data_IF_942115898252
#
_entry.id   IF_942115898252
#
_cell.length_a   1.000
_cell.length_b   1.000
_cell.length_c   1.000
_cell.angle_alpha   90.00
_cell.angle_beta   90.00
_cell.angle_gamma   90.00
#
_symmetry.space_group_name_H-M   'P 1'
#
loop_
_entity.id
_entity.type
_entity.pdbx_description
1 polymer ?
#
# COMPACT_ATOMS: atom_id res chain seq x y z
N UNK A 1 7.95 -11.86 -12.53
CA UNK A 1 7.13 -10.35 -12.24
C UNK A 1 7.68 -10.08 -10.58
N UNK A 2 8.12 -8.80 -10.29
CA UNK A 2 8.97 -8.57 -8.90
C UNK A 2 7.90 -8.21 -7.94
N UNK A 3 7.84 -8.26 -6.79
CA UNK A 3 7.08 -8.00 -6.05
C UNK A 3 7.59 -6.87 -4.80
N UNK A 4 6.77 -6.34 -4.07
CA UNK A 4 7.05 -5.40 -3.04
C UNK A 4 6.45 -6.30 -1.52
N UNK A 5 6.95 -6.02 -0.42
CA UNK A 5 6.30 -6.81 0.58
C UNK A 5 6.12 -5.77 1.61
N UNK A 6 4.35 -5.21 1.73
CA UNK A 6 4.18 -4.03 2.72
C UNK A 6 3.40 -4.85 3.60
N UNK A 7 3.44 -4.23 4.50
CA UNK A 7 2.58 -4.93 5.99
C UNK A 7 1.35 -4.15 6.16
N UNK A 8 0.57 -5.03 6.37
CA UNK A 8 -1.10 -4.31 6.70
C UNK A 8 -0.94 -3.29 7.52
N UNK A 9 -2.05 -2.62 7.63
CA UNK A 9 -3.32 -2.11 6.83
C UNK A 9 -2.39 -1.75 5.18
N UNK A 10 -1.29 -0.87 5.07
CA UNK A 10 -0.56 -0.37 4.00
C UNK A 10 -0.86 -1.12 2.75
N UNK A 11 -0.50 -2.32 2.88
CA UNK A 11 -0.73 -3.02 1.72
C UNK A 11 -2.14 -3.52 0.49
N UNK A 12 -3.39 -3.19 1.41
CA UNK A 12 -4.00 -3.38 1.26
C UNK A 12 -4.78 -1.84 0.73
N UNK A 13 -4.85 -0.74 1.51
CA UNK A 13 -4.78 0.92 0.88
C UNK A 13 -4.02 0.84 -0.52
N UNK A 14 -2.70 0.50 -0.62
CA UNK A 14 -1.96 0.70 -1.84
C UNK A 14 -2.82 -0.11 -3.32
N UNK A 15 -3.07 -0.98 -2.78
CA UNK A 15 -4.01 -1.58 -3.60
C UNK A 15 -5.83 -1.44 -4.25
N UNK A 16 -5.98 -0.81 -3.31
CA UNK A 16 -7.42 0.03 -3.41
C UNK A 16 -7.43 1.46 -3.80
N UNK A 17 -6.21 1.57 -4.00
CA UNK A 17 -6.09 2.79 -4.43
C UNK A 17 -5.85 4.34 -3.38
N UNK A 18 -5.71 3.72 -2.37
CA UNK A 18 -6.30 5.33 -1.64
C UNK A 18 -4.77 6.19 -1.06
N UNK A 19 -4.16 4.59 -0.67
CA UNK A 19 -2.57 5.00 -0.44
C UNK A 19 -1.55 5.17 -1.91
N UNK A 20 -1.33 5.89 -2.44
CA UNK A 20 -0.66 6.66 -3.39
C UNK A 20 0.95 6.30 -3.43
N UNK A 21 1.55 6.08 -2.16
CA UNK A 21 3.19 6.12 -1.59
C UNK A 21 3.33 5.32 -1.07
N UNK A 22 4.28 4.75 -1.78
CA UNK A 22 5.46 3.52 -0.49
C UNK A 22 6.34 4.58 -0.06
N UNK A 23 6.39 4.49 1.13
CA UNK A 23 7.86 5.05 1.94
C UNK A 23 8.69 4.30 2.34
N UNK A 24 10.17 4.81 1.91
CA UNK A 24 11.65 3.60 2.08
C UNK A 24 12.64 4.56 2.07
N UNK A 25 13.35 4.11 3.69
CA UNK A 25 14.56 4.57 3.59
C UNK A 25 15.90 4.50 2.60
N UNK A 26 15.23 4.14 1.51
CA UNK A 26 16.44 3.80 0.24
C UNK A 26 15.33 3.88 -0.86
N UNK A 27 15.83 4.41 -2.19
CA UNK A 27 15.55 4.59 -3.48
C UNK A 27 15.07 3.82 -4.16
N UNK A 28 14.08 4.14 -4.72
CA UNK A 28 14.06 3.15 -5.75
C UNK A 28 14.79 2.93 -7.29
N UNK A 29 15.00 1.85 -7.18
CA UNK A 29 15.99 1.45 -8.30
C UNK A 29 15.64 2.06 -9.41
N UNK A 30 16.22 2.56 -10.40
CA UNK A 30 15.81 3.05 -11.68
C UNK A 30 14.83 2.43 -12.91
N UNK A 31 15.46 1.04 -12.78
CA UNK A 31 15.10 -0.45 -13.70
C UNK A 31 13.35 -0.25 -13.47
N UNK A 32 13.15 0.12 -12.24
CA UNK A 32 11.45 -0.18 -11.73
C UNK A 32 10.16 1.16 -11.73
N UNK A 33 11.12 2.35 -12.25
CA UNK A 33 10.29 3.66 -12.61
C UNK A 33 9.63 2.65 -13.86
N UNK A 34 8.24 3.30 -14.30
CA UNK A 34 7.39 3.45 -15.10
C UNK A 34 7.42 1.68 -15.59
N UNK A 35 7.40 0.93 -14.42
CA UNK A 35 7.32 -0.77 -14.29
C UNK A 35 6.13 -1.11 -13.26
N UNK A 36 5.31 -2.04 -13.91
CA UNK A 36 4.10 -2.74 -12.69
C UNK A 36 5.17 -3.57 -11.86
N UNK A 37 4.76 -3.94 -10.57
CA UNK A 37 4.93 -4.69 -9.41
C UNK A 37 4.09 -5.31 -8.68
N UNK A 38 4.11 -6.05 -8.23
CA UNK A 38 3.03 -7.29 -7.07
C UNK A 38 2.82 -6.67 -6.14
N UNK A 39 2.08 -6.50 -4.86
CA UNK A 39 2.35 -6.12 -3.88
C UNK A 39 1.82 -7.54 -3.14
N UNK A 40 2.76 -7.80 -2.27
CA UNK A 40 2.21 -8.77 -1.59
C UNK A 40 2.68 -8.24 -0.05
N UNK A 41 1.46 -8.65 0.71
CA UNK A 41 0.92 -8.61 1.83
C UNK A 41 1.67 -9.45 2.83
N UNK A 42 2.66 -8.48 3.56
CA UNK A 42 3.33 -9.36 4.77
C UNK A 42 2.55 -10.37 5.74
N UNK A 43 3.17 -11.14 6.25
CA UNK A 43 2.58 -12.17 7.05
C UNK A 43 2.19 -11.70 7.98
N UNK A 44 2.93 -10.38 8.81
CA UNK A 44 2.81 -10.16 10.31
C UNK A 44 2.60 -8.13 9.83
N UNK A 45 0.73 -7.95 10.34
CA UNK A 45 0.67 -6.91 10.29
C UNK A 45 1.38 -6.01 10.79
N UNK A 46 1.05 -4.55 10.80
CA UNK A 46 1.31 -3.43 11.78
C UNK A 46 0.30 -3.85 12.87
N UNK A 47 0.78 -3.64 14.17
CA UNK A 47 -0.21 -3.47 15.40
C UNK A 47 -0.90 -2.32 15.51
N UNK A 48 -2.52 -2.55 15.26
CA UNK A 48 -3.21 -1.24 15.35
C UNK A 48 -4.32 -1.77 17.01
N UNK A 49 -3.44 -0.71 17.77
CA UNK A 49 -4.24 -0.66 19.02
C UNK A 49 -5.47 0.12 18.65
N UNK A 50 -5.31 1.15 18.44
CA UNK A 50 -6.58 1.71 17.57
C UNK A 50 -6.06 2.62 16.38
N UNK A 51 -7.04 3.54 15.55
CA UNK A 51 -6.68 4.07 14.22
C UNK A 51 -5.34 5.16 14.42
N UNK A 52 -5.48 5.90 15.47
CA UNK A 52 -4.53 6.46 16.14
C UNK A 52 -3.39 6.02 15.95
N UNK A 53 -2.78 4.83 16.37
CA UNK A 53 -1.85 4.19 16.42
C UNK A 53 -0.75 3.80 14.98
N UNK A 54 -1.62 4.27 13.84
CA UNK A 54 -1.01 3.60 12.53
C UNK A 54 -1.53 5.15 11.36
N UNK A 55 -2.77 6.14 11.90
CA UNK A 55 -2.81 6.99 11.21
C UNK A 55 -3.05 8.05 11.70
N UNK A 56 -2.68 9.32 10.87
CA UNK A 56 -2.65 10.60 11.44
C UNK A 56 -3.73 10.88 11.08
N UNK A 57 -4.35 12.12 11.71
CA UNK A 57 -5.68 12.32 11.42
C UNK A 57 -6.05 12.56 10.41
N UNK A 58 -5.32 13.51 9.88
CA UNK A 58 -5.31 13.82 8.30
C UNK A 58 -5.32 12.39 7.41
N UNK A 59 -5.19 11.33 7.72
CA UNK A 59 -5.27 10.02 7.04
C UNK A 59 -6.72 9.24 7.70
N UNK A 60 -6.91 9.44 8.67
CA UNK A 60 -7.88 8.93 8.94
C UNK A 60 -9.25 10.02 8.35
N UNK A 61 -9.53 10.84 8.55
CA UNK A 61 -10.25 11.60 8.23
C UNK A 61 -10.39 11.60 6.35
N UNK A 62 -9.46 10.75 5.85
CA UNK A 62 -10.08 10.28 3.92
C UNK A 62 -10.78 9.21 4.27
N UNK A 63 -10.96 8.10 5.22
CA UNK A 63 -11.92 7.31 5.02
C UNK A 63 -13.10 7.65 5.04
N UNK A 64 -14.28 7.19 4.24
CA UNK A 64 -15.87 7.06 4.50
C UNK A 64 -16.01 6.16 6.05
N UNK A 65 -17.47 6.08 6.56
CA UNK A 65 -17.14 5.85 7.68
C UNK A 65 -17.63 4.44 7.52
N UNK A 66 -17.64 3.92 6.57
CA UNK A 66 -17.71 2.15 6.11
C UNK A 66 -16.66 1.72 5.77
N UNK A 67 -15.45 2.41 5.64
CA UNK A 67 -14.07 2.11 4.83
C UNK A 67 -13.67 2.20 5.73
N UNK A 68 -13.71 2.97 7.05
CA UNK A 68 -13.17 2.84 8.61
C UNK A 68 -13.51 1.50 9.32
N UNK A 69 -14.34 1.19 9.14
CA UNK A 69 -15.33 0.38 9.40
C UNK A 69 -14.86 -0.71 9.29
N UNK A 70 -14.79 -1.53 7.58
CA UNK A 70 -13.74 -2.34 7.05
C UNK A 70 -12.80 -2.40 7.76
N UNK A 71 -11.96 -1.30 7.91
CA UNK A 71 -10.02 -0.83 8.29
C UNK A 71 -10.16 -1.52 9.50
N UNK A 72 -11.09 -1.46 10.76
CA UNK A 72 -11.07 -1.72 11.99
C UNK A 72 -11.31 -3.44 12.32
N UNK A 73 -12.53 -3.74 11.46
CA UNK A 73 -13.28 -5.45 11.57
C UNK A 73 -11.94 -6.19 10.54
N UNK A 74 -11.20 -5.60 9.77
CA UNK A 74 -10.26 -6.41 8.89
C UNK A 74 -10.82 -7.81 8.03
N UNK A 75 -12.03 -8.39 8.45
CA UNK A 75 -12.56 -8.93 7.50
C UNK A 75 -12.20 -9.69 6.46
N UNK A 76 -11.76 -8.36 5.52
CA UNK A 76 -11.48 -8.41 4.07
C UNK A 76 -9.81 -8.47 4.06
N UNK A 77 -8.94 -8.22 4.88
CA UNK A 77 -7.66 -7.94 4.80
C UNK A 77 -6.58 -9.18 5.12
N UNK A 78 -5.88 -9.74 3.69
CA UNK A 78 -5.15 -11.21 3.76
C UNK A 78 -3.46 -10.29 3.89
N UNK A 79 -3.29 -11.54 4.62
CA UNK A 79 -1.43 -11.87 5.04
C UNK A 79 -1.12 -13.04 4.02
N UNK A 80 0.19 -12.81 3.89
CA UNK A 80 1.13 -13.34 3.39
C UNK A 80 0.72 -14.02 1.77
N UNK A 81 0.30 -12.97 1.07
CA UNK A 81 -0.59 -13.62 -0.08
C UNK A 81 0.14 -12.29 -1.07
N UNK A 82 0.01 -12.15 -2.71
CA UNK A 82 0.23 -11.22 -3.21
C UNK A 82 -1.46 -10.78 -3.65
N UNK A 83 -1.53 -9.70 -3.36
CA UNK A 83 -2.98 -9.11 -2.93
C UNK A 83 -3.38 -8.18 -4.70
N UNK A 84 -2.30 -8.04 -5.20
CA UNK A 84 -2.48 -6.43 -6.29
C UNK A 84 -1.34 -6.52 -7.08
N UNK A 85 -1.42 -5.73 -7.74
CA UNK A 85 -0.10 -4.94 -7.92
C UNK A 85 -0.36 -3.41 -8.52
N UNK A 86 0.99 -2.18 -8.67
CA UNK A 86 0.83 -0.90 -8.77
C UNK A 86 2.25 -0.78 -9.95
N UNK A 87 1.80 0.20 -11.14
CA UNK A 87 2.92 0.58 -11.23
C UNK A 87 3.63 1.99 -10.33
N UNK A 88 5.05 1.79 -10.43
CA UNK A 88 6.04 2.72 -9.79
C UNK A 88 6.19 4.25 -10.86
N UNK A 89 5.46 5.17 -10.67
CA UNK A 89 5.87 6.07 -11.62
C UNK A 89 6.72 7.03 -11.36
N UNK A 90 7.28 7.17 -10.28
CA UNK A 90 8.29 8.10 -9.72
C UNK A 90 8.82 7.68 -8.26
N UNK A 91 10.30 8.25 -7.72
CA UNK A 91 10.64 8.18 -6.57
C UNK A 91 11.15 9.57 -6.33
N UNK A 92 10.95 10.32 -5.41
CA UNK A 92 10.83 11.67 -5.02
C UNK A 92 11.27 11.65 -3.36
N UNK A 93 11.38 13.01 -2.77
CA UNK A 93 11.45 12.98 -1.35
C UNK A 93 10.67 13.99 -1.13
N UNK A 94 10.04 13.94 0.13
CA UNK A 94 9.18 14.92 0.68
C UNK A 94 7.88 15.05 -0.62
N UNK A 95 7.18 14.10 -0.95
CA UNK A 95 6.23 14.28 -1.66
C UNK A 95 5.23 14.72 -0.71
N UNK A 96 3.89 15.49 -1.27
CA UNK A 96 3.21 16.42 -0.96
C UNK A 96 1.74 15.76 -0.72
N UNK A 97 1.88 14.93 -1.12
CA UNK A 97 0.53 13.12 -0.40
C UNK A 97 0.33 13.36 1.16
N UNK A 98 -0.59 12.87 1.55
CA UNK A 98 -0.58 12.54 2.82
C UNK A 98 -0.32 11.70 3.16
N UNK A 99 0.08 10.25 2.58
CA UNK A 99 0.46 9.32 2.89
C UNK A 99 2.07 9.16 2.93
N UNK A 100 3.08 9.89 2.56
CA UNK A 100 4.33 10.56 2.26
C UNK A 100 4.83 11.42 3.68
N UNK A 101 6.06 10.22 4.20
CA UNK A 101 6.48 10.80 5.39
C UNK A 101 7.65 11.27 4.68
N UNK A 102 8.06 12.37 5.80
CA UNK A 102 9.26 13.47 5.61
C UNK A 102 10.76 12.91 6.07
N UNK A 103 11.75 13.18 4.86
CA UNK A 103 12.72 12.86 5.09
C UNK A 103 13.35 11.13 4.15
N UNK A 104 12.15 10.91 3.84
CA UNK A 104 12.65 9.49 3.32
C UNK A 104 12.11 9.76 1.74
N UNK A 105 12.44 8.82 0.87
CA UNK A 105 12.16 8.04 -0.23
C UNK A 105 10.53 7.86 -0.44
N UNK A 106 9.98 8.61 -1.26
CA UNK A 106 8.57 8.53 -1.22
C UNK A 106 8.30 7.70 -3.12
N UNK A 107 8.21 6.53 -2.83
CA UNK A 107 7.86 5.92 -4.00
C UNK A 107 6.51 6.34 -4.66
N UNK A 108 6.38 6.86 -5.41
CA UNK A 108 5.05 7.20 -6.17
C UNK A 108 4.85 5.95 -6.73
N UNK A 109 3.04 5.29 -6.64
CA UNK A 109 2.11 4.89 -7.09
C UNK A 109 1.50 4.76 -7.83
N UNK A 110 0.92 4.15 -8.91
CA UNK A 110 -0.54 4.19 -9.31
C UNK A 110 -0.99 3.27 -10.42
N UNK A 111 -2.22 3.31 -11.04
CA UNK A 111 -2.94 2.50 -12.03
C UNK A 111 -2.68 0.85 -11.35
N UNK A 112 -3.30 1.09 -10.07
CA UNK A 112 -3.61 0.02 -9.12
C UNK A 112 -4.49 -0.95 -10.10
N UNK A 113 -3.97 -2.20 -9.14
CA UNK A 113 -5.26 -3.54 -9.64
C UNK A 113 -5.32 -4.46 -8.66
N UNK A 114 -6.32 -4.42 -8.24
CA UNK A 114 -6.69 -5.15 -6.74
C UNK A 114 -7.23 -6.26 -7.09
N UNK A 115 -6.68 -7.74 -6.62
CA UNK A 115 -7.06 -8.87 -6.83
C UNK A 115 -7.67 -9.28 -5.92
N UNK A 116 -8.96 -9.67 -5.63
CA UNK A 116 -9.87 -10.11 -4.73
C UNK A 116 -9.74 -12.04 -4.66
N UNK A 117 -9.53 -12.23 -5.93
CA UNK A 117 -9.07 -13.97 -6.27
C UNK A 117 -8.19 -14.48 -6.77
N UNK A 118 -7.66 -14.40 -5.04
CA UNK A 118 -6.01 -15.17 -4.78
C UNK A 118 -5.69 -16.28 -5.66
N UNK A 119 -5.78 -16.86 -6.40
CA UNK A 119 -5.73 -18.33 -6.70
C UNK A 119 -5.70 -17.93 -8.51
N UNK A 120 -6.12 -16.64 -9.04
CA UNK A 120 -6.08 -16.71 -10.07
C UNK A 120 -4.61 -15.67 -10.80
N UNK A 121 -3.66 -15.87 -10.01
CA UNK A 121 -2.19 -14.39 -9.50
C UNK A 121 -1.51 -15.44 -10.62
N UNK A 122 -1.58 -16.94 -10.32
CA UNK A 122 -0.55 -17.17 -11.09
C UNK A 122 -0.44 -18.18 -12.92
N UNK A 123 -1.47 -17.79 -13.32
CA UNK A 123 -2.40 -18.21 -14.28
C UNK A 123 -2.67 -17.48 -14.99
N UNK A 124 -2.01 -16.42 -15.64
CA UNK A 124 -1.93 -15.48 -16.24
C UNK A 124 -0.96 -14.61 -16.95
#
# INVERSE_FOLDING_TARGET
MKAISVKQPWAYLICSGVKDIENRTWPCPKKYIGKRVLIHASAVPIEMVNPNSVFTKAQWDRFSMGFQRELICGNNIVNSAIIGSVMITDCVVNHLSVWAEKGVYNWVLSNTVFTTDYYSIFYR
#
